data_IF_269467673950
#
_entry.id   IF_269467673950
#
_cell.length_a   1.000
_cell.length_b   1.000
_cell.length_c   1.000
_cell.angle_alpha   90.00
_cell.angle_beta   90.00
_cell.angle_gamma   90.00
#
_symmetry.space_group_name_H-M   'P 1'
#
loop_
_entity.id
_entity.type
_entity.pdbx_description
1 polymer ?
#
# COMPACT_ATOMS: atom_id res chain seq x y z
N UNK A 1 -6.14 -25.31 7.08
CA UNK A 1 -5.55 -24.65 6.88
C UNK A 1 -5.37 -24.01 5.75
N UNK A 2 -5.64 -22.43 5.12
CA UNK A 2 -5.81 -21.97 3.86
C UNK A 2 -4.26 -22.54 3.01
N UNK A 3 -4.80 -22.54 1.54
CA UNK A 3 -3.77 -23.29 1.12
C UNK A 3 -2.80 -22.00 0.42
N UNK A 4 -1.23 -21.92 0.50
CA UNK A 4 -0.48 -21.40 0.41
C UNK A 4 0.49 -21.68 -0.91
N UNK A 5 1.51 -20.95 -1.52
CA UNK A 5 1.85 -21.26 -2.56
C UNK A 5 3.15 -20.09 -2.18
N UNK A 6 4.60 -20.26 -2.46
CA UNK A 6 5.39 -19.71 -2.63
C UNK A 6 6.35 -19.32 -4.11
N UNK A 7 6.82 -18.27 -3.56
CA UNK A 7 7.77 -18.33 -5.05
C UNK A 7 8.77 -19.30 -4.97
N UNK A 8 8.85 -19.70 -6.26
CA UNK A 8 9.58 -20.86 -6.64
C UNK A 8 8.28 -22.04 -6.96
N UNK A 9 6.96 -21.62 -6.68
CA UNK A 9 5.65 -22.80 -7.04
C UNK A 9 5.01 -22.33 -8.33
N UNK A 10 5.42 -21.00 -8.85
CA UNK A 10 4.78 -20.10 -9.94
C UNK A 10 3.84 -21.36 -10.88
N UNK A 11 4.76 -22.26 -11.17
CA UNK A 11 3.81 -23.06 -12.23
C UNK A 11 2.74 -24.13 -11.52
N UNK A 12 2.73 -24.24 -10.29
CA UNK A 12 2.31 -24.64 -9.55
C UNK A 12 0.87 -24.05 -9.57
N UNK A 13 1.07 -22.62 -8.99
CA UNK A 13 0.13 -21.95 -8.96
C UNK A 13 -0.68 -21.19 -10.00
N UNK A 14 0.30 -21.43 -10.90
CA UNK A 14 -0.77 -20.62 -12.21
C UNK A 14 -1.98 -21.60 -12.94
N UNK A 15 -1.64 -23.44 -12.20
CA UNK A 15 -2.26 -24.06 -12.68
C UNK A 15 -3.33 -24.44 -11.94
N UNK A 16 -3.25 -24.29 -10.66
CA UNK A 16 -4.34 -24.51 -9.30
C UNK A 16 -5.26 -23.14 -9.21
N UNK A 17 -4.96 -22.15 -9.76
CA UNK A 17 -5.91 -20.63 -9.83
C UNK A 17 -6.83 -20.67 -10.38
N UNK A 18 -7.90 -20.33 -9.49
CA UNK A 18 -9.24 -20.51 -10.24
C UNK A 18 -9.22 -18.83 -10.04
N UNK A 19 -9.88 -18.58 -11.93
CA UNK A 19 -10.18 -16.96 -12.20
C UNK A 19 -11.54 -16.53 -11.68
N UNK A 20 -11.52 -15.41 -11.47
CA UNK A 20 -12.67 -15.28 -10.82
C UNK A 20 -11.96 -14.87 -8.90
N UNK A 21 -11.64 -16.10 -8.40
CA UNK A 21 -11.64 -16.06 -7.14
C UNK A 21 -10.16 -15.12 -6.72
N UNK A 22 -10.64 -14.30 -5.52
CA UNK A 22 -9.56 -14.31 -4.97
C UNK A 22 -8.09 -14.33 -4.10
N UNK A 23 -7.36 -13.77 -4.31
CA UNK A 23 -5.91 -14.19 -3.42
C UNK A 23 -5.49 -13.35 -3.06
N UNK A 24 -4.26 -13.50 -1.92
CA UNK A 24 -4.02 -12.67 -0.56
C UNK A 24 -2.69 -12.59 -0.64
N UNK A 25 -2.38 -11.67 -0.88
CA UNK A 25 -0.49 -11.30 -0.15
C UNK A 25 -0.41 -10.55 0.85
N UNK A 26 0.58 -10.91 1.78
CA UNK A 26 0.81 -10.54 3.33
C UNK A 26 1.93 -9.76 2.93
N UNK A 27 2.27 -8.02 3.40
CA UNK A 27 3.46 -7.04 3.38
C UNK A 27 3.80 -6.91 4.81
N UNK A 28 4.90 -7.30 4.77
CA UNK A 28 5.42 -6.41 6.40
C UNK A 28 5.64 -5.16 5.83
N UNK A 29 5.50 -3.99 7.02
CA UNK A 29 5.17 -2.97 7.05
C UNK A 29 6.60 -2.04 7.88
N UNK A 30 7.67 -1.11 7.46
CA UNK A 30 8.57 -0.91 8.27
C UNK A 30 7.99 0.17 8.66
N UNK A 31 7.76 -0.18 10.17
CA UNK A 31 7.20 0.61 11.93
C UNK A 31 8.22 2.01 12.05
N UNK A 32 9.68 1.74 11.30
CA UNK A 32 10.04 3.18 11.42
C UNK A 32 10.11 4.45 10.73
N UNK A 33 8.92 3.66 9.67
CA UNK A 33 8.64 4.92 8.50
C UNK A 33 7.43 5.07 8.67
N UNK A 34 6.61 4.34 9.05
CA UNK A 34 5.36 4.44 9.18
C UNK A 34 4.67 3.55 10.71
N UNK A 35 4.88 4.42 11.76
CA UNK A 35 5.06 4.07 12.98
C UNK A 35 3.72 3.98 13.28
N UNK A 36 2.42 4.51 12.56
CA UNK A 36 1.03 4.47 12.75
C UNK A 36 0.18 3.38 11.78
N UNK A 37 1.26 2.75 10.75
CA UNK A 37 0.39 1.70 10.24
C UNK A 37 0.98 0.06 11.43
N UNK A 38 0.03 -1.13 11.29
CA UNK A 38 -0.25 -2.12 11.43
C UNK A 38 1.28 -2.79 10.96
N UNK A 39 2.13 -3.84 11.52
CA UNK A 39 3.01 -4.47 11.32
C UNK A 39 2.84 -5.32 10.02
N UNK A 40 2.00 -5.45 9.73
CA UNK A 40 1.42 -6.45 8.78
C UNK A 40 0.45 -6.50 7.85
N UNK A 41 0.19 -6.54 6.72
CA UNK A 41 -1.02 -5.96 5.96
C UNK A 41 -1.47 -6.93 4.59
N UNK A 42 -2.38 -7.16 4.78
CA UNK A 42 -2.79 -7.65 3.12
C UNK A 42 -3.08 -7.20 2.16
N UNK A 43 -2.79 -7.45 0.52
CA UNK A 43 -3.41 -7.26 -0.35
C UNK A 43 -4.06 -8.21 -1.31
N UNK A 44 -5.57 -7.70 -1.41
CA UNK A 44 -6.56 -8.88 -2.34
C UNK A 44 -5.87 -8.31 -4.04
N UNK A 45 -5.96 -10.08 -4.87
CA UNK A 45 -5.68 -10.33 -5.99
C UNK A 45 -6.72 -11.06 -6.48
N UNK A 46 -7.56 -10.26 -7.75
CA UNK A 46 -8.35 -11.28 -8.74
C UNK A 46 -7.83 -10.97 -9.60
N UNK A 47 -7.92 -12.67 -10.41
CA UNK A 47 -7.37 -13.07 -11.47
C UNK A 47 -8.45 -13.38 -12.53
N UNK A 48 -8.67 -12.20 -13.21
CA UNK A 48 -9.88 -12.32 -14.36
C UNK A 48 -9.35 -12.73 -16.04
N UNK A 49 -8.14 -13.07 -15.82
CA UNK A 49 -7.88 -12.87 -17.44
C UNK A 49 -6.83 -13.37 -17.57
N UNK A 50 -5.92 -14.48 -19.12
CA UNK A 50 -5.12 -14.68 -19.28
C UNK A 50 -3.95 -13.59 -20.35
N UNK A 51 -3.31 -13.84 -20.25
CA UNK A 51 -1.90 -13.28 -21.56
C UNK A 51 -1.88 -13.59 -22.65
N UNK A 52 -2.18 -13.00 -23.85
CA UNK A 52 -3.16 -13.27 -25.30
C UNK A 52 -1.52 -14.37 -25.43
N UNK A 53 -0.39 -14.24 -25.21
CA UNK A 53 0.67 -15.26 -25.04
C UNK A 53 1.15 -16.70 -24.71
N UNK A 54 1.11 -16.17 -23.39
CA UNK A 54 1.45 -17.21 -22.30
C UNK A 54 0.64 -17.63 -21.58
N UNK A 55 -0.40 -17.46 -22.23
CA UNK A 55 -1.68 -17.92 -21.35
C UNK A 55 -1.41 -18.42 -19.53
N UNK A 56 -0.80 -17.26 -19.25
CA UNK A 56 -0.86 -17.07 -18.15
C UNK A 56 -1.97 -16.05 -17.23
N UNK A 57 -2.17 -16.65 -16.33
CA UNK A 57 -3.58 -16.02 -15.84
C UNK A 57 -2.88 -14.61 -15.19
N UNK A 58 -3.95 -13.59 -15.40
CA UNK A 58 -3.34 -12.05 -15.10
C UNK A 58 -4.64 -11.38 -14.44
N UNK A 59 -4.43 -10.25 -13.67
CA UNK A 59 -5.45 -9.32 -13.48
C UNK A 59 -5.79 -9.02 -14.33
N UNK A 60 -6.92 -8.02 -13.98
CA UNK A 60 -7.53 -7.02 -14.97
C UNK A 60 -7.07 -6.30 -16.02
N UNK A 61 -5.80 -6.02 -15.16
CA UNK A 61 -4.21 -4.88 -15.67
C UNK A 61 -3.52 -5.42 -15.92
N UNK A 62 -3.23 -6.80 -16.37
CA UNK A 62 -2.46 -7.65 -16.90
C UNK A 62 -1.10 -7.83 -15.54
N UNK A 63 -1.51 -8.12 -14.52
CA UNK A 63 -0.59 -8.29 -13.86
C UNK A 63 -0.19 -10.00 -13.54
N UNK A 64 0.67 -10.71 -14.00
CA UNK A 64 0.68 -11.81 -13.68
C UNK A 64 0.96 -12.14 -12.64
N UNK A 65 0.19 -13.86 -12.66
CA UNK A 65 0.04 -14.56 -11.62
C UNK A 65 1.26 -15.03 -11.01
N UNK A 66 2.40 -15.50 -12.10
CA UNK A 66 3.51 -15.68 -11.86
C UNK A 66 4.22 -14.76 -11.31
N UNK A 67 4.55 -13.58 -11.64
CA UNK A 67 4.94 -12.78 -11.37
C UNK A 67 4.56 -12.06 -10.23
N UNK A 68 3.59 -11.90 -9.68
CA UNK A 68 3.08 -11.84 -8.45
C UNK A 68 3.53 -12.55 -7.45
N UNK A 69 3.69 -13.83 -7.45
CA UNK A 69 3.68 -14.52 -6.44
C UNK A 69 5.77 -14.88 -6.28
N UNK A 70 6.17 -14.36 -7.31
CA UNK A 70 7.80 -14.49 -7.30
C UNK A 70 8.18 -12.94 -6.81
N UNK A 71 7.23 -11.57 -7.29
CA UNK A 71 7.71 -10.31 -6.23
C UNK A 71 7.45 -10.74 -4.85
N UNK A 72 5.99 -10.84 -4.68
CA UNK A 72 5.53 -10.35 -3.45
C UNK A 72 4.97 -11.96 -2.56
N UNK A 73 5.00 -13.22 -3.33
CA UNK A 73 4.99 -13.95 -2.22
C UNK A 73 5.93 -14.45 -0.85
N UNK A 74 4.61 -15.13 -0.34
CA UNK A 74 3.91 -16.04 -0.64
C UNK A 74 2.24 -15.61 -0.84
N UNK A 75 1.66 -16.29 -1.14
CA UNK A 75 0.26 -15.96 -2.11
C UNK A 75 -0.81 -17.26 -1.08
N UNK A 76 -1.71 -16.59 -0.63
CA UNK A 76 -2.64 -17.20 0.26
C UNK A 76 -4.60 -17.38 -0.63
N UNK A 77 -5.09 -18.58 -0.46
CA UNK A 77 -6.01 -18.70 -0.94
C UNK A 77 -7.81 -18.37 -0.59
N UNK A 78 -7.53 -17.58 1.10
CA UNK A 78 -8.23 -17.18 1.63
C UNK A 78 -7.62 -15.98 2.73
N UNK A 79 -8.40 -14.80 3.24
CA UNK A 79 -8.26 -14.06 3.64
C UNK A 79 -6.74 -14.37 5.31
N UNK A 80 -5.96 -13.48 5.71
CA UNK A 80 -4.83 -13.28 6.60
C UNK A 80 -6.19 -13.46 7.30
N UNK A 81 -6.26 -14.10 8.96
CA UNK A 81 -7.93 -14.00 10.11
C UNK A 81 -6.48 -12.50 10.45
N UNK A 82 -7.20 -11.98 11.77
CA UNK A 82 -7.12 -10.35 11.86
C UNK A 82 -6.02 -9.76 11.23
N UNK A 83 -5.46 -9.77 10.24
CA UNK A 83 -5.24 -8.86 9.22
C UNK A 83 -6.11 -7.88 8.65
N UNK A 84 -5.50 -6.47 8.33
CA UNK A 84 -6.14 -5.48 7.63
C UNK A 84 -5.76 -5.14 6.27
N UNK A 85 -6.38 -5.23 5.37
CA UNK A 85 -6.17 -4.54 4.18
C UNK A 85 -5.65 -3.31 3.94
N UNK A 86 -4.86 -3.52 3.03
CA UNK A 86 -3.91 -2.23 2.81
C UNK A 86 -4.67 -1.05 2.41
N UNK A 87 -5.60 -1.28 1.43
CA UNK A 87 -6.60 -0.70 1.01
C UNK A 87 -7.21 0.19 2.14
N UNK A 88 -7.64 -0.45 3.37
CA UNK A 88 -8.76 -0.50 4.17
C UNK A 88 -8.34 0.92 4.72
N UNK A 89 -9.26 2.00 5.48
CA UNK A 89 -8.19 2.71 5.94
C UNK A 89 -7.49 2.62 7.25
N UNK A 90 -6.65 2.68 7.17
CA UNK A 90 -5.38 3.28 8.39
C UNK A 90 -6.03 3.60 10.04
N UNK A 91 -5.80 2.72 10.97
CA UNK A 91 -6.09 3.25 12.52
C UNK A 91 -6.19 4.80 12.80
N UNK A 92 -7.32 5.17 13.25
CA UNK A 92 -7.34 6.43 13.75
C UNK A 92 -6.13 7.02 14.97
N UNK A 93 -5.16 7.30 14.82
CA UNK A 93 -4.01 7.47 15.63
C UNK A 93 -4.44 9.36 16.02
N UNK A 94 -4.88 9.90 15.13
CA UNK A 94 -5.08 11.39 15.40
C UNK A 94 -6.95 11.22 15.95
N UNK A 95 -6.67 11.64 17.32
CA UNK A 95 -8.55 11.28 17.99
C UNK A 95 -9.12 13.10 17.68
N UNK A 96 -10.33 13.12 17.48
CA UNK A 96 -10.56 14.21 17.78
C UNK A 96 -9.97 15.80 18.23
N UNK A 97 -9.46 17.20 18.40
CA UNK A 97 -8.91 17.33 19.48
C UNK A 97 -9.48 17.90 20.38
N UNK A 98 -8.92 17.82 21.63
CA UNK A 98 -10.04 18.56 22.57
C UNK A 98 -11.03 19.77 22.46
N UNK A 99 -11.68 19.72 22.99
CA UNK A 99 -13.49 21.02 22.81
C UNK A 99 -12.25 22.06 23.70
N UNK A 100 -11.82 23.19 22.69
CA UNK A 100 -10.94 24.04 22.97
C UNK A 100 -9.69 24.06 23.21
N UNK A 101 -9.09 23.19 22.48
CA UNK A 101 -7.94 22.88 22.29
C UNK A 101 -7.30 23.95 21.59
N UNK A 102 -5.98 25.01 21.86
CA UNK A 102 -5.29 25.82 21.33
C UNK A 102 -3.73 25.86 21.20
N UNK A 103 -3.19 25.62 19.99
CA UNK A 103 -1.71 25.57 20.00
C UNK A 103 -1.13 27.12 20.09
N UNK A 104 -1.44 27.58 20.37
CA UNK A 104 -0.35 28.97 20.92
C UNK A 104 1.11 28.72 20.23
N UNK A 105 1.20 29.10 18.91
CA UNK A 105 3.03 29.46 18.45
C UNK A 105 3.48 30.34 19.22
N UNK A 106 4.73 29.70 20.04
CA UNK A 106 5.97 30.95 20.60
C UNK A 106 6.56 31.90 19.63
N UNK A 107 7.30 33.20 20.17
CA UNK A 107 7.26 34.06 19.14
C UNK A 107 8.59 33.31 18.41
N UNK A 108 9.45 32.08 19.00
CA UNK A 108 10.39 31.91 18.09
C UNK A 108 10.21 31.10 16.96
N UNK A 109 9.16 29.90 16.75
CA UNK A 109 8.13 29.43 15.96
C UNK A 109 7.52 30.24 14.81
N UNK A 110 6.52 31.54 15.63
CA UNK A 110 6.31 32.25 14.81
C UNK A 110 7.74 33.18 13.74
N UNK A 111 8.81 33.99 14.39
CA UNK A 111 9.74 34.29 13.55
C UNK A 111 10.41 33.16 12.41
N UNK A 112 10.33 31.74 12.96
CA UNK A 112 10.85 30.84 11.93
C UNK A 112 9.96 30.97 10.92
N UNK A 113 8.96 30.70 10.84
CA UNK A 113 7.59 30.96 9.70
C UNK A 113 7.76 31.78 8.99
N UNK A 114 7.52 33.64 9.86
CA UNK A 114 7.67 34.48 8.85
C UNK A 114 9.46 34.68 8.24
N UNK A 115 10.28 33.96 8.73
CA UNK A 115 11.70 34.05 7.76
C UNK A 115 11.10 32.93 6.78
N UNK A 116 11.04 32.04 6.74
CA UNK A 116 10.35 30.89 5.61
C UNK A 116 9.46 31.60 4.58
N UNK A 117 8.26 32.32 4.82
CA UNK A 117 7.94 32.77 4.10
C UNK A 117 8.44 33.71 3.48
N UNK A 118 9.56 34.44 3.75
CA UNK A 118 10.35 35.80 3.11
C UNK A 118 11.16 35.39 2.24
N UNK A 119 11.66 33.88 2.91
CA UNK A 119 13.12 33.47 2.34
C UNK A 119 12.63 32.50 0.96
N UNK A 120 11.01 32.53 0.62
CA UNK A 120 10.12 31.11 0.08
C UNK A 120 10.44 31.76 -1.84
N UNK A 121 10.95 31.56 -2.54
CA UNK A 121 10.86 32.13 -4.17
C UNK A 121 9.33 32.85 -4.28
N UNK A 122 8.87 34.03 -4.95
CA UNK A 122 7.73 34.00 -5.25
C UNK A 122 7.00 32.99 -6.22
N UNK A 123 6.07 32.03 -5.93
CA UNK A 123 5.42 31.72 -6.49
C UNK A 123 5.07 32.01 -7.98
N UNK A 124 5.01 32.85 -8.17
CA UNK A 124 4.54 33.86 -9.53
C UNK A 124 5.51 34.02 -10.43
N UNK A 125 6.86 34.29 -9.80
CA UNK A 125 7.74 34.00 -10.55
C UNK A 125 8.65 32.75 -11.05
N UNK A 126 8.28 31.48 -10.73
CA UNK A 126 8.79 30.30 -10.61
C UNK A 126 8.22 30.12 -12.19
N UNK A 127 9.18 30.43 -12.76
CA UNK A 127 9.15 30.03 -14.30
C UNK A 127 9.35 28.54 -14.47
N UNK A 128 7.92 28.07 -15.01
CA UNK A 128 8.20 26.75 -15.10
C UNK A 128 8.87 26.81 -16.38
N UNK A 129 9.89 25.60 -16.29
CA UNK A 129 10.83 25.34 -17.60
C UNK A 129 9.73 24.28 -18.46
N UNK A 130 9.98 24.86 -20.05
CA UNK A 130 9.91 23.85 -20.61
C UNK A 130 10.79 22.81 -21.08
#
# INVERSE_FOLDING_TARGET
>A
MPKMWKPGQEKKFCRELQLGKPYYVIHNVERRVAPYEDAQLYSEYVFTKRLPITGTPCTAYGAAASTLLRQHGPIYDAPPRGMRNIASPAPQVAGPLPKGYTAPLDEAEIRGLEKRVADMPDPKKRRWGR
#
